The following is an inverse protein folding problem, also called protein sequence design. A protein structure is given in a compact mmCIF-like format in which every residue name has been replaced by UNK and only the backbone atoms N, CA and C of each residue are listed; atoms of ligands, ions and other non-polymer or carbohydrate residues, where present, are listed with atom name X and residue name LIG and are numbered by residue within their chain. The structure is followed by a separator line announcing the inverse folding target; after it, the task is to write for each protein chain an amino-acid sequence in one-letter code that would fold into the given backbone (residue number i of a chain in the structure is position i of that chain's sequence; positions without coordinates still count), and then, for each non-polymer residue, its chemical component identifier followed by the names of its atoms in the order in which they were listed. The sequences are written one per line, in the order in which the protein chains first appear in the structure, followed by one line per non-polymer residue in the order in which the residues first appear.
data_IF_228981158844
#
_entry.id   IF_228981158844
#
_cell.length_a   1.000
_cell.length_b   1.000
_cell.length_c   1.000
_cell.angle_alpha   90.00
_cell.angle_beta   90.00
_cell.angle_gamma   90.00
#
_symmetry.space_group_name_H-M   'P 1'
#
loop_
_entity.id
_entity.type
_entity.pdbx_description
1 polymer ?
#
# COMPACT_ATOMS: atom_id res chain seq x y z
N UNK A 1 -10.60 -11.29 12.65
CA UNK A 1 -9.08 -10.41 11.97
C UNK A 1 -9.43 -10.21 10.04
N UNK A 2 -9.52 -11.58 9.52
CA UNK A 2 -9.43 -11.65 8.59
C UNK A 2 -10.98 -10.48 7.79
N UNK A 3 -11.62 -10.37 8.80
CA UNK A 3 -12.54 -9.56 7.97
C UNK A 3 -12.30 -8.18 7.50
N UNK A 4 -11.52 -7.24 9.07
CA UNK A 4 -10.92 -6.39 8.80
C UNK A 4 -9.79 -6.25 7.64
N UNK A 5 -8.96 -6.97 7.07
CA UNK A 5 -8.01 -7.03 6.46
C UNK A 5 -8.60 -7.29 4.65
N UNK A 6 -9.61 -7.80 4.82
CA UNK A 6 -10.70 -7.86 3.54
C UNK A 6 -11.30 -6.90 2.74
N UNK A 7 -11.84 -5.33 4.11
CA UNK A 7 -12.32 -4.15 3.99
C UNK A 7 -11.11 -3.53 3.64
N UNK A 8 -9.74 -3.59 3.90
CA UNK A 8 -8.68 -2.84 3.75
C UNK A 8 -8.51 -2.97 2.31
N UNK A 9 -8.18 -4.25 2.23
CA UNK A 9 -7.91 -4.74 0.57
C UNK A 9 -8.59 -4.48 -0.49
N UNK A 10 -10.51 -4.04 -0.17
CA UNK A 10 -11.37 -4.01 -0.94
C UNK A 10 -10.83 -2.34 -1.58
N UNK A 11 -10.71 -1.65 -0.19
CA UNK A 11 -10.01 -0.49 -0.73
C UNK A 11 -8.77 0.01 -1.05
N UNK A 12 -7.88 -0.65 -0.66
CA UNK A 12 -6.35 -0.53 -1.16
C UNK A 12 -6.15 -1.79 -1.97
N UNK A 13 -6.32 -2.40 -2.82
CA UNK A 13 -5.97 -3.48 -3.13
C UNK A 13 -4.75 -3.62 -3.53
N UNK A 14 -3.91 -2.42 -4.59
CA UNK A 14 -2.76 -2.35 -4.90
C UNK A 14 -1.56 -2.37 -4.19
N UNK A 15 -1.78 -2.68 -2.40
CA UNK A 15 -0.87 -2.28 -0.90
C UNK A 15 -0.26 -3.40 -1.07
N UNK A 16 0.99 -3.59 -1.45
CA UNK A 16 2.07 -4.80 -1.40
C UNK A 16 1.89 -5.20 -0.08
N UNK A 17 1.81 -4.60 0.91
CA UNK A 17 1.81 -4.94 2.80
C UNK A 17 0.22 -5.46 2.81
N UNK A 18 -0.96 -5.13 2.18
CA UNK A 18 -1.78 -6.07 2.52
C UNK A 18 -2.24 -6.96 1.72
N UNK A 19 -1.48 -7.16 0.94
CA UNK A 19 -1.22 -8.79 -0.04
C UNK A 19 -0.45 -9.63 0.56
N UNK A 20 0.29 -9.28 1.04
CA UNK A 20 1.22 -9.92 1.84
C UNK A 20 0.66 -10.31 2.98
N UNK A 21 0.07 -9.90 4.11
CA UNK A 21 -0.73 -10.29 5.12
C UNK A 21 -2.18 -10.52 4.63
N UNK A 22 -2.32 -10.93 3.37
CA UNK A 22 -3.31 -11.90 3.03
C UNK A 22 -2.58 -12.86 2.63
N UNK A 23 -1.78 -13.18 1.89
CA UNK A 23 -1.33 -14.60 1.72
C UNK A 23 -1.03 -15.00 3.03
N UNK A 24 -0.34 -14.61 3.98
CA UNK A 24 -0.08 -15.00 5.31
C UNK A 24 -1.21 -15.82 5.81
N UNK A 25 -2.58 -15.35 5.63
CA UNK A 25 -3.57 -15.53 6.48
C UNK A 25 -4.96 -16.40 5.32
N UNK A 26 -4.00 -16.92 4.57
CA UNK A 26 -4.70 -17.48 3.38
C UNK A 26 -5.76 -16.97 2.94
N UNK A 27 -6.12 -15.47 2.77
CA UNK A 27 -7.22 -14.92 1.95
C UNK A 27 -7.26 -14.60 0.46
N UNK A 28 -8.05 -15.37 -0.05
CA UNK A 28 -7.86 -16.05 -1.40
C UNK A 28 -8.92 -14.91 -2.15
N UNK A 29 -10.03 -14.62 -1.67
CA UNK A 29 -11.37 -13.68 -2.27
C UNK A 29 -11.51 -12.67 -1.26
N UNK A 30 -11.92 -11.67 -1.64
CA UNK A 30 -12.09 -10.41 -0.67
C UNK A 30 -13.92 -10.32 -1.25
N UNK A 31 -15.24 -10.61 -0.28
CA UNK A 31 -16.21 -9.93 -0.64
C UNK A 31 -16.83 -8.88 -0.95
N UNK A 32 -15.94 -7.66 -0.46
CA UNK A 32 -16.65 -6.23 -0.82
C UNK A 32 -15.80 -6.22 -2.21
N UNK A 33 -16.79 -5.21 -2.77
CA UNK A 33 -16.32 -4.38 -3.96
C UNK A 33 -14.82 -4.04 -3.82
N UNK A 34 -14.05 -3.78 -4.56
CA UNK A 34 -12.39 -3.26 -4.82
C UNK A 34 -12.98 -1.53 -5.15
N UNK A 35 -12.43 -0.76 -4.32
CA UNK A 35 -12.77 0.95 -5.05
C UNK A 35 -11.13 1.43 -5.86
N UNK A 36 -10.56 0.87 -5.48
CA UNK A 36 -9.00 0.68 -6.11
C UNK A 36 -8.47 2.63 -5.47
N UNK A 37 -8.55 2.81 -3.79
CA UNK A 37 -8.11 3.80 -3.33
C UNK A 37 -6.85 3.58 -2.91
N UNK A 38 -5.61 4.60 -2.86
CA UNK A 38 -4.39 4.85 -2.57
C UNK A 38 -4.10 5.12 -0.80
N UNK A 39 -5.27 5.08 0.26
CA UNK A 39 -5.31 5.35 1.23
C UNK A 39 -6.25 4.97 2.24
N UNK A 40 -5.59 4.01 3.44
CA UNK A 40 -6.65 2.91 4.07
C UNK A 40 -6.85 3.81 5.65
N UNK A 41 -6.35 5.21 5.43
CA UNK A 41 -6.82 5.92 6.50
C UNK A 41 -5.99 5.79 7.96
N UNK A 42 -5.26 5.16 7.95
CA UNK A 42 -3.79 4.30 9.38
C UNK A 42 -3.07 5.98 10.20
N UNK A 43 -3.48 6.82 9.43
CA UNK A 43 -2.88 7.91 10.24
C UNK A 43 -1.74 7.76 10.42
N UNK A 44 -0.86 6.89 9.94
CA UNK A 44 0.93 6.68 10.08
C UNK A 44 2.13 7.62 9.66
N UNK A 45 1.26 8.66 8.54
CA UNK A 45 1.86 9.51 7.61
C UNK A 45 1.94 10.70 9.07
N UNK A 46 0.77 11.44 9.24
CA UNK A 46 -0.21 12.48 9.80
C UNK A 46 0.89 12.67 11.41
N UNK A 47 0.71 11.44 11.82
CA UNK A 47 1.83 11.49 13.38
C UNK A 47 3.37 11.02 12.65
N UNK A 48 3.83 10.33 11.87
CA UNK A 48 5.27 10.86 11.69
C UNK A 48 5.14 12.32 11.11
N UNK A 49 4.93 12.97 10.46
CA UNK A 49 4.74 14.33 9.98
C UNK A 49 5.34 15.41 11.19
N UNK A 50 3.81 15.11 12.30
CA UNK A 50 3.59 16.25 13.33
C UNK A 50 4.68 15.56 14.76
N UNK A 51 4.69 14.54 14.93
CA UNK A 51 5.63 13.46 15.80
C UNK A 51 6.99 13.64 15.60
N UNK A 52 7.45 13.13 14.57
CA UNK A 52 8.76 12.51 14.22
C UNK A 52 9.60 14.08 13.35
N UNK A 53 8.97 14.61 12.50
CA UNK A 53 9.66 15.76 11.66
C UNK A 53 9.68 16.85 11.98
N UNK A 54 8.34 17.25 13.08
CA UNK A 54 7.91 18.35 13.89
C UNK A 54 7.41 19.44 12.89
N UNK A 55 6.33 18.98 11.54
CA UNK A 55 6.33 20.04 10.56
C UNK A 55 4.48 20.21 10.49
N UNK A 56 4.16 19.22 10.73
CA UNK A 56 2.31 18.83 10.89
C UNK A 56 1.74 19.22 9.23
N UNK A 57 2.72 19.47 8.89
CA UNK A 57 2.08 20.18 7.05
C UNK A 57 0.66 18.85 6.16
N UNK A 58 0.34 17.71 6.81
CA UNK A 58 -0.50 16.81 6.49
C UNK A 58 -1.35 17.04 7.95
N UNK A 59 -2.63 16.19 7.17
CA UNK A 59 -3.62 16.16 8.29
C UNK A 59 -4.81 15.49 7.89
N UNK A 60 -6.18 15.10 8.98
CA UNK A 60 -7.13 14.50 8.24
C UNK A 60 -8.06 15.49 7.75
N UNK A 61 -8.66 15.47 6.88
CA UNK A 61 -9.65 16.24 6.65
C UNK A 61 -10.94 16.08 5.96
N UNK A 62 -12.38 16.16 6.16
CA UNK A 62 -13.64 15.33 6.27
C UNK A 62 -13.90 14.46 7.09
N UNK A 63 -15.12 14.23 7.29
CA UNK A 63 -15.67 12.85 8.03
C UNK A 63 -16.16 11.95 7.39
N UNK A 64 -16.19 10.55 7.68
CA UNK A 64 -16.94 9.47 7.50
C UNK A 64 -16.76 9.41 6.33
N UNK A 65 -17.26 8.38 5.33
CA UNK A 65 -16.53 8.40 3.85
C UNK A 65 -15.70 9.14 3.53
N UNK A 66 -16.18 10.29 3.75
CA UNK A 66 -15.43 11.65 3.04
C UNK A 66 -13.86 11.72 3.45
N UNK A 67 -13.60 11.13 4.60
CA UNK A 67 -12.32 11.34 5.11
C UNK A 67 -11.01 10.38 4.27
N UNK A 68 -10.12 12.24 4.20
CA UNK A 68 -8.90 12.14 3.10
C UNK A 68 -7.80 12.70 4.23
N UNK A 69 -6.70 12.22 3.64
CA UNK A 69 -5.66 12.90 4.31
C UNK A 69 -5.00 13.74 3.40
N UNK A 70 -4.98 15.47 3.79
CA UNK A 70 -4.63 16.39 2.65
C UNK A 70 -3.94 17.39 3.31
N UNK A 71 -3.40 18.36 3.38
CA UNK A 71 -2.55 19.53 3.49
C UNK A 71 -3.58 20.72 3.73
N UNK A 72 -3.91 21.35 4.41
CA UNK A 72 -4.81 22.71 4.68
C UNK A 72 -5.18 23.05 3.41
N UNK A 73 -6.42 23.40 3.34
CA UNK A 73 -6.62 23.83 2.17
C UNK A 73 -6.63 23.58 0.44
N UNK A 74 -5.89 21.98 0.26
CA UNK A 74 -5.23 20.99 -0.43
C UNK A 74 -4.47 21.87 -1.05
N UNK A 75 -3.21 23.00 -0.32
CA UNK A 75 -2.69 23.66 -1.23
C UNK A 75 -1.11 23.05 -1.12
N UNK A 76 -0.11 22.97 -1.44
CA UNK A 76 1.47 23.28 -0.82
C UNK A 76 1.70 23.96 0.44
N UNK A 77 2.07 23.12 1.24
CA UNK A 77 2.38 23.80 2.77
C UNK A 77 3.63 24.14 2.43
N UNK A 78 3.93 25.40 2.86
CA UNK A 78 5.05 25.88 3.08
C UNK A 78 6.07 25.07 4.75
N UNK A 79 5.07 24.82 5.25
CA UNK A 79 6.07 24.02 6.77
C UNK A 79 6.11 22.62 5.87
N UNK A 80 5.84 22.25 5.12
CA UNK A 80 6.43 21.19 4.50
C UNK A 80 7.71 21.27 3.87
N UNK A 81 8.56 20.18 4.64
CA UNK A 81 9.77 20.00 4.51
C UNK A 81 10.67 19.28 2.74
N UNK A 82 9.80 18.56 2.64
CA UNK A 82 9.54 17.32 1.43
C UNK A 82 10.89 16.43 1.77
N UNK A 83 10.54 15.95 3.16
CA UNK A 83 11.25 14.70 3.45
C UNK A 83 11.28 13.46 3.25
N UNK A 84 10.17 13.22 2.34
CA UNK A 84 9.36 11.64 1.99
C UNK A 84 9.24 10.90 3.17
N UNK A 85 9.14 11.23 4.17
CA UNK A 85 8.63 10.29 5.70
C UNK A 85 7.71 10.02 5.39
N UNK A 86 6.91 10.73 4.88
CA UNK A 86 5.29 10.59 5.19
C UNK A 86 4.91 9.18 4.39
N UNK A 87 6.10 9.19 2.70
CA UNK A 87 5.22 8.25 1.93
C UNK A 87 6.36 6.78 2.33
N UNK A 88 7.51 6.75 2.83
CA UNK A 88 8.03 6.02 3.18
C UNK A 88 7.58 5.40 4.58
N UNK A 89 6.81 5.81 5.52
CA UNK A 89 6.45 4.77 6.20
C UNK A 89 4.93 4.08 5.80
N UNK A 90 4.09 4.61 4.43
CA UNK A 90 2.41 4.31 4.35
C UNK A 90 2.90 2.86 3.70
N UNK A 91 2.05 2.05 4.54
CA UNK A 91 1.76 0.59 4.13
C UNK A 91 1.32 0.68 2.67
N UNK A 92 0.24 1.50 2.16
CA UNK A 92 -0.82 1.51 1.23
C UNK A 92 0.23 1.74 -0.08
N UNK A 93 1.57 2.93 0.20
CA UNK A 93 2.39 3.49 -0.87
C UNK A 93 3.69 3.34 -1.27
N UNK A 94 3.89 3.01 0.13
CA UNK A 94 5.99 2.36 -0.12
C UNK A 94 6.09 1.38 -1.42
N UNK A 95 5.42 0.49 -1.33
CA UNK A 95 4.97 -0.64 -2.37
C UNK A 95 4.05 -1.20 -2.60
N UNK A 96 3.76 -0.93 -3.92
CA UNK A 96 2.57 -1.63 -5.24
C UNK A 96 2.29 -2.73 -5.62
N UNK A 97 1.66 -3.64 -5.47
CA UNK A 97 1.44 -4.67 -6.14
C UNK A 97 0.52 -4.69 -7.44
N UNK A 98 1.07 -5.20 -8.33
CA UNK A 98 0.25 -5.29 -9.47
C UNK A 98 -0.30 -6.66 -9.99
N UNK A 99 -0.04 -7.60 -8.87
CA UNK A 99 -0.63 -8.97 -9.02
C UNK A 99 -2.14 -8.88 -9.47
N UNK A 100 -3.15 -7.98 -9.19
CA UNK A 100 -4.45 -8.22 -9.21
C UNK A 100 -5.13 -7.92 -10.40
N UNK A 101 -5.74 -8.94 -10.85
CA UNK A 101 -5.66 -9.59 -11.64
C UNK A 101 -7.28 -9.28 -12.16
N UNK A 102 -7.89 -9.64 -11.39
CA UNK A 102 -9.66 -9.60 -11.57
C UNK A 102 -10.03 -8.88 -10.40
N UNK A 103 -10.96 -8.17 -10.70
CA UNK A 103 -11.94 -7.03 -8.91
C UNK A 103 -12.42 -8.25 -8.26
N UNK A 104 -11.70 -8.41 -7.09
CA UNK A 104 -11.99 -9.73 -6.20
C UNK A 104 -11.29 -10.77 -5.93
N UNK A 105 -10.26 -10.89 -6.73
CA UNK A 105 -9.77 -12.48 -6.55
C UNK A 105 -8.42 -11.98 -6.61
N UNK A 106 -7.96 -12.40 -5.37
CA UNK A 106 -6.27 -11.92 -4.66
C UNK A 106 -5.31 -13.04 -6.28
N UNK A 107 -3.88 -12.54 -6.17
CA UNK A 107 -2.89 -12.99 -6.40
C UNK A 107 -2.25 -14.18 -5.57
N UNK A 108 -2.27 -14.26 -4.72
CA UNK A 108 -1.89 -14.59 -3.95
C UNK A 108 -0.44 -15.67 -3.48
N UNK A 109 0.23 -15.00 -5.02
CA UNK A 109 1.57 -15.52 -5.25
C UNK A 109 2.80 -15.47 -4.52
N UNK A 110 2.39 -14.19 -3.00
CA UNK A 110 3.34 -13.92 -2.19
C UNK A 110 3.10 -15.15 -0.99
N UNK A 111 2.42 -15.84 -1.36
CA UNK A 111 2.40 -17.18 0.22
C UNK A 111 4.11 -17.84 -0.35
N UNK A 112 4.43 -18.11 -1.55
CA UNK A 112 5.63 -18.59 -1.82
C UNK A 112 6.98 -17.86 -2.25
N UNK A 113 6.94 -16.98 -0.72
CA UNK A 113 8.53 -16.60 -0.65
C UNK A 113 9.27 -17.40 -0.80
N UNK A 114 9.85 -17.73 -1.42
CA UNK A 114 11.55 -18.38 -1.38
C UNK A 114 12.18 -17.29 -1.76
N UNK A 115 12.77 -16.69 -1.25
CA UNK A 115 13.43 -15.72 -1.82
C UNK A 115 14.61 -15.98 -3.37
N UNK A 116 14.12 -16.09 -4.47
CA UNK A 116 14.58 -16.37 -5.54
C UNK A 116 15.25 -15.02 -5.87
N UNK A 117 16.33 -14.39 -4.95
CA UNK A 117 17.67 -13.38 -6.15
C UNK A 117 16.75 -13.89 -7.25
N UNK A 118 16.10 -13.35 -8.54
CA UNK A 118 15.81 -13.43 -9.96
C UNK A 118 17.69 -13.58 -10.32
N UNK A 119 17.93 -14.46 -10.69
CA UNK A 119 19.47 -14.80 -11.69
C UNK A 119 19.81 -13.66 -12.49
N UNK A 120 18.36 -13.17 -13.42
CA UNK A 120 18.65 -12.47 -14.93
C UNK A 120 18.02 -10.85 -13.79
N UNK A 121 18.04 -10.57 -13.18
CA UNK A 121 17.97 -9.12 -12.45
C UNK A 121 17.61 -9.01 -10.55
N UNK A 122 19.25 -8.84 -10.24
CA UNK A 122 20.23 -8.99 -9.70
C UNK A 122 19.49 -7.31 -8.43
N UNK A 123 18.60 -6.26 -9.13
CA UNK A 123 17.68 -5.56 -8.24
C UNK A 123 16.14 -5.76 -7.96
N UNK A 124 15.64 -6.84 -8.41
CA UNK A 124 14.49 -7.25 -8.24
C UNK A 124 13.91 -7.21 -7.19
N UNK A 125 14.59 -7.37 -5.94
CA UNK A 125 13.67 -6.96 -4.69
C UNK A 125 12.61 -6.76 -4.58
N UNK A 126 11.30 -7.05 -3.35
CA UNK A 126 10.58 -6.78 -3.45
C UNK A 126 10.13 -5.01 -3.20
N UNK A 127 11.15 -4.58 -2.88
CA UNK A 127 11.68 -3.06 -3.03
C UNK A 127 12.25 -2.27 -4.13
N UNK A 128 11.74 -2.16 -4.93
CA UNK A 128 11.74 -0.95 -6.04
C UNK A 128 10.94 -0.82 -7.41
N UNK A 129 10.78 -2.00 -8.07
CA UNK A 129 9.99 -1.74 -9.64
C UNK A 129 9.13 -2.72 -9.72
N UNK A 130 9.19 -4.15 -9.03
CA UNK A 130 8.37 -5.30 -9.75
C UNK A 130 8.39 -6.24 -8.24
N UNK A 131 7.41 -7.04 -8.15
CA UNK A 131 7.01 -8.01 -7.39
C UNK A 131 8.28 -9.29 -8.41
N UNK A 132 9.64 -10.09 -7.95
CA UNK A 132 9.80 -10.86 -8.79
C UNK A 132 8.88 -12.20 -9.08
N UNK A 133 7.61 -12.28 -8.28
CA UNK A 133 6.41 -13.34 -9.09
C UNK A 133 5.89 -12.51 -10.47
N UNK A 134 5.77 -10.85 -10.29
CA UNK A 134 5.22 -10.82 -11.24
C UNK A 134 6.43 -10.87 -12.05
N UNK A 135 7.57 -10.66 -12.34
CA UNK A 135 8.87 -10.83 -12.92
C UNK A 135 8.37 -11.68 -13.85
N UNK A 136 8.35 -12.92 -13.48
CA UNK A 136 8.69 -14.41 -14.02
C UNK A 136 7.60 -14.52 -14.84
N UNK A 137 5.75 -14.12 -14.21
CA UNK A 137 5.21 -14.03 -15.20
C UNK A 137 4.99 -13.71 -16.40
N UNK A 138 5.56 -12.24 -16.77
CA UNK A 138 5.64 -11.42 -18.22
C UNK A 138 7.14 -12.08 -19.01
N UNK A 139 7.30 -13.02 -18.46
CA UNK A 139 8.47 -13.62 -19.58
C UNK A 139 7.99 -15.07 -20.33
N UNK A 140 6.69 -15.27 -20.50
CA UNK A 140 6.07 -15.81 -21.34
C UNK A 140 5.95 -15.38 -22.13
#
# INVERSE_FOLDING_TARGET
RKMILELLIARCPNSKTLQDLASEIGLEQVRFKMENEDCILCGLCVRMCTEQMGSGAIGFVGRGQKREVATPFRMASEICRNCGACMYICPAVNLQCRGVNSPGELCNSCLIITPQCLEKYGQVMCTQDSCGVCVEKEKK
#
